data_IF_536973393297
#
_entry.id   IF_536973393297
#
_cell.length_a   1.000
_cell.length_b   1.000
_cell.length_c   1.000
_cell.angle_alpha   90.00
_cell.angle_beta   90.00
_cell.angle_gamma   90.00
#
_symmetry.space_group_name_H-M   'P 1'
#
loop_
_entity.id
_entity.type
_entity.pdbx_description
1 polymer ?
#
# COMPACT_ATOMS: atom_id res chain seq x y z
N UNK A 1 10.14 5.13 -27.09
CA UNK A 1 10.89 5.03 -25.57
C UNK A 1 10.25 4.54 -24.49
N UNK A 2 8.48 4.22 -24.30
CA UNK A 2 8.14 3.28 -23.54
C UNK A 2 8.34 2.05 -23.46
N UNK A 3 8.51 1.40 -24.90
CA UNK A 3 8.63 -0.06 -24.78
C UNK A 3 10.04 -0.52 -24.22
N UNK A 4 11.15 -0.23 -24.67
CA UNK A 4 12.41 -0.76 -23.77
C UNK A 4 12.30 -0.21 -22.32
N UNK A 5 11.20 0.39 -21.34
CA UNK A 5 10.91 0.78 -20.28
C UNK A 5 10.39 -0.17 -19.64
N UNK A 6 9.08 -0.60 -20.01
CA UNK A 6 8.38 -1.90 -19.54
C UNK A 6 8.92 -3.07 -20.32
N UNK A 7 9.72 -3.06 -21.20
CA UNK A 7 10.88 -4.50 -20.96
C UNK A 7 12.04 -4.36 -20.07
N UNK A 8 12.56 -3.36 -19.90
CA UNK A 8 13.78 -3.51 -18.78
C UNK A 8 13.01 -4.32 -17.70
N UNK A 9 11.70 -3.85 -16.81
CA UNK A 9 10.86 -3.84 -15.93
C UNK A 9 10.71 -4.89 -16.07
N UNK A 10 9.49 -5.34 -17.08
CA UNK A 10 9.37 -6.61 -16.81
C UNK A 10 10.76 -7.99 -16.58
N UNK A 11 11.76 -7.74 -17.13
CA UNK A 11 13.25 -8.64 -17.03
C UNK A 11 13.59 -8.27 -15.87
N UNK A 12 13.68 -7.20 -15.51
CA UNK A 12 13.15 -6.86 -13.89
C UNK A 12 12.49 -7.79 -12.38
N UNK A 13 11.55 -7.67 -12.98
CA UNK A 13 10.32 -8.39 -12.38
C UNK A 13 10.62 -9.86 -12.82
N UNK A 14 10.76 -10.73 -13.73
CA UNK A 14 11.21 -11.76 -14.16
C UNK A 14 12.67 -12.91 -13.20
N UNK A 15 13.53 -11.51 -12.62
CA UNK A 15 14.96 -11.26 -12.49
C UNK A 15 14.71 -11.65 -10.94
N UNK A 16 13.91 -10.63 -10.19
CA UNK A 16 13.79 -10.71 -8.89
C UNK A 16 12.74 -11.71 -8.32
N UNK A 17 11.71 -12.09 -8.99
CA UNK A 17 10.48 -12.76 -8.72
C UNK A 17 10.41 -14.21 -8.91
N UNK A 18 10.84 -14.26 -10.21
CA UNK A 18 11.04 -15.82 -10.45
C UNK A 18 11.89 -16.70 -9.51
N UNK A 19 13.21 -16.49 -9.21
CA UNK A 19 13.87 -17.45 -8.36
C UNK A 19 12.92 -17.88 -7.13
N UNK A 20 12.42 -16.83 -6.36
CA UNK A 20 11.28 -17.03 -5.19
C UNK A 20 10.12 -18.13 -5.77
N UNK A 21 9.84 -17.97 -7.22
CA UNK A 21 8.48 -18.74 -7.26
C UNK A 21 9.32 -20.16 -7.70
N UNK A 22 10.72 -20.51 -8.08
CA UNK A 22 11.09 -21.64 -8.53
C UNK A 22 11.40 -22.10 -7.01
N UNK A 23 11.94 -21.58 -6.48
CA UNK A 23 12.18 -21.67 -4.95
C UNK A 23 10.79 -22.17 -3.75
N UNK A 24 9.72 -22.08 -4.07
CA UNK A 24 8.59 -22.23 -3.10
C UNK A 24 8.05 -23.58 -4.31
N UNK A 25 8.13 -23.58 -5.69
CA UNK A 25 7.76 -24.88 -6.29
C UNK A 25 8.91 -26.26 -5.87
N UNK A 26 9.83 -25.84 -6.39
CA UNK A 26 11.21 -26.66 -5.28
C UNK A 26 11.02 -27.39 -4.37
N UNK A 27 10.61 -26.43 -3.43
CA UNK A 27 10.42 -26.93 -1.57
C UNK A 27 9.23 -27.78 -1.62
N UNK A 28 8.24 -27.38 -2.56
CA UNK A 28 7.04 -28.18 -2.59
C UNK A 28 7.44 -29.45 -2.90
N UNK A 29 8.42 -29.54 -4.08
CA UNK A 29 8.44 -30.90 -5.09
C UNK A 29 9.72 -32.09 -4.13
N UNK A 30 10.37 -31.09 -3.02
CA UNK A 30 11.30 -31.86 -2.22
C UNK A 30 10.60 -32.62 -0.96
N UNK A 31 9.53 -31.48 -0.52
CA UNK A 31 8.95 -31.67 1.07
C UNK A 31 8.14 -32.69 0.81
N UNK A 32 7.14 -32.43 -0.17
CA UNK A 32 5.79 -32.81 -0.86
C UNK A 32 4.96 -32.54 0.46
N UNK A 33 4.74 -31.45 1.51
CA UNK A 33 4.63 -31.01 2.59
C UNK A 33 3.16 -30.30 2.26
N UNK A 34 2.95 -29.39 1.02
CA UNK A 34 2.27 -28.53 0.64
C UNK A 34 1.56 -29.04 -0.11
N UNK A 35 -0.18 -28.55 -0.27
CA UNK A 35 -1.20 -29.02 -0.96
C UNK A 35 -0.59 -28.42 -2.26
N UNK A 36 -1.11 -29.03 -3.72
CA UNK A 36 -1.05 -28.85 -5.11
C UNK A 36 -2.11 -27.22 -5.21
N UNK A 37 -3.36 -27.44 -4.25
CA UNK A 37 -3.81 -26.12 -4.13
C UNK A 37 -3.34 -24.62 -3.29
N UNK A 38 -2.78 -24.78 -2.30
CA UNK A 38 -1.68 -23.97 -1.57
C UNK A 38 -0.65 -23.41 -2.35
N UNK A 39 -0.20 -24.44 -3.46
CA UNK A 39 1.20 -23.52 -4.08
C UNK A 39 0.51 -22.66 -5.14
N UNK A 40 -0.85 -23.37 -5.69
CA UNK A 40 -1.49 -22.49 -6.85
C UNK A 40 -1.83 -20.88 -6.53
N UNK A 41 -2.58 -21.15 -4.83
CA UNK A 41 -2.84 -20.07 -4.83
C UNK A 41 -1.98 -19.19 -4.12
N UNK A 42 -0.55 -19.70 -3.63
CA UNK A 42 0.55 -19.26 -3.22
C UNK A 42 1.11 -18.23 -5.00
N UNK A 43 1.01 -19.08 -6.16
CA UNK A 43 2.00 -18.30 -6.95
C UNK A 43 0.62 -17.52 -7.57
N UNK A 44 -0.67 -17.67 -7.89
CA UNK A 44 -1.95 -16.96 -7.79
C UNK A 44 -1.51 -15.13 -6.76
N UNK A 45 -1.43 -15.25 -5.52
CA UNK A 45 -1.08 -14.19 -5.07
C UNK A 45 -0.09 -13.48 -4.97
N UNK A 46 1.28 -14.28 -5.74
CA UNK A 46 2.17 -14.12 -5.84
C UNK A 46 2.18 -12.70 -7.53
N UNK A 47 1.36 -13.90 -8.28
CA UNK A 47 1.26 -13.20 -9.48
C UNK A 47 0.58 -11.60 -10.04
N UNK A 48 -0.57 -11.71 -9.14
CA UNK A 48 -1.23 -10.45 -8.63
C UNK A 48 -0.42 -9.57 -7.78
N UNK A 49 0.49 -9.69 -7.29
CA UNK A 49 1.27 -8.54 -6.03
C UNK A 49 2.58 -7.95 -6.65
N UNK A 50 2.71 -8.76 -8.14
CA UNK A 50 3.91 -8.51 -8.93
C UNK A 50 2.86 -7.53 -9.95
N UNK A 51 1.74 -7.99 -10.26
CA UNK A 51 0.58 -7.04 -11.15
C UNK A 51 0.79 -5.64 -10.71
N UNK A 52 0.36 -5.68 -9.53
CA UNK A 52 -0.37 -4.26 -8.91
C UNK A 52 1.00 -3.41 -8.97
N UNK A 53 2.71 -4.18 -8.02
CA UNK A 53 3.40 -3.64 -8.03
C UNK A 53 4.18 -2.67 -9.48
N UNK A 54 3.70 -3.86 -10.91
CA UNK A 54 4.23 -2.93 -12.14
C UNK A 54 3.20 -1.86 -12.25
N UNK A 55 1.79 -2.51 -11.57
CA UNK A 55 0.85 -0.98 -12.26
C UNK A 55 1.63 0.44 -11.43
N UNK A 56 1.82 0.53 -10.41
CA UNK A 56 2.59 1.39 -9.48
C UNK A 56 3.72 1.76 -10.19
N UNK A 57 4.82 0.86 -10.32
CA UNK A 57 5.78 1.57 -11.06
C UNK A 57 5.72 1.89 -12.21
N UNK A 58 5.05 1.64 -12.88
CA UNK A 58 5.15 1.85 -14.57
C UNK A 58 3.92 2.93 -15.04
N UNK A 59 3.01 3.25 -14.14
CA UNK A 59 1.71 4.56 -14.50
C UNK A 59 2.29 5.46 -13.43
N UNK A 60 2.65 6.70 -14.40
CA UNK A 60 2.49 7.87 -13.28
C UNK A 60 1.27 8.74 -12.76
N UNK A 61 2.05 8.96 -11.48
CA UNK A 61 1.10 9.06 -10.51
C UNK A 61 -0.34 9.80 -11.34
N UNK A 62 -0.11 11.00 -11.99
CA UNK A 62 -1.09 12.16 -12.98
C UNK A 62 -2.20 10.95 -13.55
N UNK A 63 -1.50 9.56 -14.35
CA UNK A 63 -2.79 8.73 -14.73
C UNK A 63 -3.36 7.59 -14.16
N UNK A 64 -2.46 7.58 -13.22
CA UNK A 64 -3.80 6.64 -11.66
C UNK A 64 -4.69 7.44 -10.89
N UNK A 65 -4.24 9.06 -10.84
CA UNK A 65 -5.39 9.96 -10.00
C UNK A 65 -6.38 9.68 -10.59
N UNK A 66 -6.26 10.18 -12.63
CA UNK A 66 -7.04 9.96 -13.42
C UNK A 66 -8.17 8.45 -13.80
N UNK A 67 -7.65 7.64 -13.61
CA UNK A 67 -8.01 6.23 -12.86
C UNK A 67 -8.95 6.32 -11.38
N UNK A 68 -8.46 6.74 -10.64
CA UNK A 68 -9.32 6.82 -9.45
C UNK A 68 -10.03 7.63 -9.65
N UNK A 69 -10.02 9.09 -10.17
CA UNK A 69 -11.34 9.92 -11.06
C UNK A 69 -12.46 9.34 -10.99
N UNK A 70 -12.18 8.45 -11.98
CA UNK A 70 -13.45 8.00 -12.46
C UNK A 70 -14.27 6.63 -11.72
N UNK A 71 -14.05 6.21 -10.80
CA UNK A 71 -14.58 5.68 -9.60
C UNK A 71 -15.03 6.38 -8.27
N UNK A 72 -14.71 7.93 -8.50
CA UNK A 72 -15.00 9.02 -7.61
C UNK A 72 -13.57 8.58 -5.63
N UNK A 73 -12.41 7.67 -6.16
CA UNK A 73 -11.45 7.25 -4.97
C UNK A 73 -10.77 8.33 -4.62
N UNK A 74 -10.64 9.23 -5.66
CA UNK A 74 -9.82 10.44 -6.23
C UNK A 74 -9.74 11.53 -4.04
N UNK A 75 -10.80 11.12 -3.54
CA UNK A 75 -10.80 12.05 -2.24
C UNK A 75 -10.33 11.59 -0.99
N UNK A 76 -10.19 9.67 -1.38
CA UNK A 76 -10.26 8.70 -0.33
C UNK A 76 -8.63 9.09 -0.46
N UNK A 77 -7.94 8.81 -1.78
CA UNK A 77 -6.88 8.95 -1.64
C UNK A 77 -5.93 9.97 -1.65
N UNK A 78 -6.33 11.09 -1.50
CA UNK A 78 -5.47 12.34 -1.36
C UNK A 78 -5.41 12.50 0.47
N UNK A 79 -6.86 12.26 0.88
CA UNK A 79 -6.50 11.95 2.53
C UNK A 79 -5.99 10.93 2.72
N UNK A 80 -5.85 9.55 2.23
CA UNK A 80 -5.05 8.90 2.67
C UNK A 80 -3.32 9.25 3.19
N UNK A 81 -3.19 10.04 1.96
CA UNK A 81 -1.45 10.54 1.70
C UNK A 81 -1.51 11.68 2.35
N UNK A 82 -2.43 12.78 2.91
CA UNK A 82 -2.72 13.45 3.82
C UNK A 82 -2.07 13.07 4.82
N UNK A 83 -3.07 11.94 5.53
CA UNK A 83 -3.13 10.98 6.49
C UNK A 83 -1.61 10.46 6.93
N UNK A 84 -1.06 10.32 5.84
CA UNK A 84 0.17 9.79 5.86
C UNK A 84 1.62 10.55 6.13
N UNK A 85 1.52 11.68 5.57
CA UNK A 85 2.21 12.77 6.00
C UNK A 85 2.02 13.03 7.11
N UNK A 86 0.85 13.52 7.70
CA UNK A 86 0.98 14.03 8.80
C UNK A 86 1.31 12.75 10.09
N UNK A 87 0.88 11.27 9.75
CA UNK A 87 1.44 10.13 10.69
C UNK A 87 2.85 10.39 10.68
N UNK A 88 3.78 10.75 9.36
CA UNK A 88 4.90 10.60 9.88
C UNK A 88 5.51 11.58 11.07
N UNK A 89 5.06 12.96 10.51
CA UNK A 89 5.11 14.04 11.32
C UNK A 89 4.71 13.94 12.96
N UNK A 90 4.05 12.97 13.27
CA UNK A 90 3.59 12.59 14.60
C UNK A 90 4.70 11.48 15.30
N UNK A 91 4.72 10.66 14.19
CA UNK A 91 5.82 9.43 14.69
C UNK A 91 7.50 10.34 14.96
N UNK A 92 7.84 11.33 13.98
CA UNK A 92 8.81 11.83 13.89
C UNK A 92 8.60 12.85 15.37
N UNK A 93 7.68 13.72 15.46
CA UNK A 93 7.71 14.16 16.81
C UNK A 93 7.59 13.16 17.92
N UNK A 94 7.39 11.91 18.00
CA UNK A 94 6.89 10.99 18.92
C UNK A 94 8.35 10.63 19.31
N UNK A 95 9.43 9.86 18.10
CA UNK A 95 10.96 9.86 18.13
C UNK A 95 11.52 11.05 19.30
N UNK A 96 11.41 12.02 18.56
CA UNK A 96 11.94 13.00 19.44
C UNK A 96 11.88 13.36 20.79
N UNK A 97 10.99 12.90 21.31
CA UNK A 97 10.31 12.79 22.58
C UNK A 97 10.77 11.44 23.40
N UNK A 98 11.78 10.89 22.46
CA UNK A 98 12.30 9.42 23.23
C UNK A 98 11.58 8.11 22.92
N UNK A 99 10.32 7.99 22.03
CA UNK A 99 9.69 7.01 21.61
C UNK A 99 10.67 6.43 20.26
N UNK A 100 10.97 5.21 21.03
CA UNK A 100 11.58 4.26 20.11
C UNK A 100 10.96 2.84 19.85
N UNK A 101 10.81 2.72 17.95
CA UNK A 101 10.55 1.63 17.52
C UNK A 101 10.72 0.69 18.50
N UNK A 102 10.05 -0.81 19.00
CA UNK A 102 10.99 -1.72 19.45
C UNK A 102 9.86 -3.19 19.49
N UNK A 103 10.03 -4.34 19.67
CA UNK A 103 9.67 -5.55 19.23
C UNK A 103 7.93 -5.60 20.02
N UNK A 104 8.07 -4.11 21.50
CA UNK A 104 7.07 -4.15 22.84
C UNK A 104 5.28 -3.76 21.76
N UNK A 105 4.73 -4.79 21.60
CA UNK A 105 3.51 -4.14 20.77
C UNK A 105 2.41 -3.05 21.72
N UNK A 106 2.98 -2.73 22.93
CA UNK A 106 2.31 -2.15 23.41
C UNK A 106 2.66 -0.82 23.55
N UNK A 107 4.22 -0.53 23.26
CA UNK A 107 4.42 0.86 22.91
C UNK A 107 4.04 1.74 21.76
N UNK A 108 3.49 0.82 20.69
CA UNK A 108 2.25 0.94 19.86
C UNK A 108 0.92 2.22 20.08
N UNK A 109 0.62 1.51 21.57
CA UNK A 109 -0.93 1.40 21.51
C UNK A 109 -1.02 3.08 21.29
N UNK A 110 -0.08 3.62 21.82
CA UNK A 110 -0.18 5.22 21.61
C UNK A 110 0.22 6.21 20.97
N UNK A 111 0.57 5.05 19.88
CA UNK A 111 0.77 5.67 18.70
C UNK A 111 -0.15 5.24 17.89
N UNK A 112 -1.11 4.06 17.80
CA UNK A 112 -2.70 3.64 17.19
C UNK A 112 -3.26 4.85 17.25
N UNK A 113 -3.71 5.07 19.15
CA UNK A 113 -4.93 5.77 19.09
C UNK A 113 -4.77 7.31 19.01
N UNK A 114 -3.40 7.87 18.85
CA UNK A 114 -3.10 9.41 18.08
C UNK A 114 -3.29 9.10 16.81
N UNK A 115 -2.91 8.29 16.20
CA UNK A 115 -3.33 8.21 14.70
C UNK A 115 -5.25 7.71 14.17
N UNK A 116 -5.77 7.54 15.13
CA UNK A 116 -7.50 7.13 15.30
C UNK A 116 -7.79 8.56 15.30
N UNK A 117 -7.16 9.10 16.23
CA UNK A 117 -7.71 10.81 16.44
C UNK A 117 -7.58 11.76 15.38
N UNK A 118 -6.09 11.63 15.01
CA UNK A 118 -5.74 12.58 13.74
C UNK A 118 -6.42 11.99 12.58
N UNK A 119 -6.90 11.00 12.32
CA UNK A 119 -7.85 10.24 11.08
C UNK A 119 -9.05 11.02 11.14
N UNK A 120 -9.61 10.85 12.66
CA UNK A 120 -10.91 11.55 13.12
C UNK A 120 -11.21 12.83 12.57
N UNK A 121 -10.24 13.50 12.94
CA UNK A 121 -10.53 15.11 13.51
C UNK A 121 -9.93 15.46 11.64
N UNK A 122 -9.47 14.49 10.87
CA UNK A 122 -9.09 15.08 9.41
C UNK A 122 -10.39 14.68 8.79
N UNK A 123 -11.40 13.28 8.55
CA UNK A 123 -12.46 13.18 8.55
C UNK A 123 -13.61 13.95 9.08
N UNK A 124 -13.48 14.59 10.00
CA UNK A 124 -14.25 16.08 10.32
C UNK A 124 -14.03 17.13 9.69
N UNK A 125 -12.71 17.79 9.70
CA UNK A 125 -12.23 18.88 8.53
C UNK A 125 -12.85 18.74 6.79
N UNK A 126 -12.87 17.70 6.46
CA UNK A 126 -12.83 17.38 5.43
C UNK A 126 -14.21 17.43 4.65
N UNK A 127 -15.18 16.69 5.59
CA UNK A 127 -16.88 16.94 6.28
C UNK A 127 -17.19 17.98 6.34
N UNK A 128 -16.72 18.90 6.83
CA UNK A 128 -16.60 20.08 7.48
C UNK A 128 -16.44 21.19 5.78
N UNK A 129 -15.45 20.98 5.51
CA UNK A 129 -15.25 22.07 4.07
C UNK A 129 -16.25 21.28 2.54
N UNK A 130 -16.28 20.03 2.80
CA UNK A 130 -17.60 19.53 1.68
C UNK A 130 -18.94 20.02 1.84
N UNK A 131 -19.14 19.80 3.23
CA UNK A 131 -20.29 20.40 3.29
C UNK A 131 -20.30 22.59 3.21
N UNK A 132 -19.41 22.92 3.26
CA UNK A 132 -19.21 24.53 3.20
C UNK A 132 -19.05 24.05 1.61
N UNK A 133 -18.39 23.70 0.87
CA UNK A 133 -18.80 23.60 -0.64
C UNK A 133 -20.32 23.03 -1.10
N UNK A 134 -21.52 22.70 -0.72
CA UNK A 134 -22.26 23.10 -0.91
C UNK A 134 -22.50 21.24 -1.03
N UNK A 135 -22.22 20.51 -0.70
CA UNK A 135 -21.97 18.52 -1.09
C UNK A 135 -22.98 18.65 0.18
N UNK A 136 -23.60 18.32 -0.34
CA UNK A 136 -25.16 17.88 1.27
C UNK A 136 -24.75 16.40 1.62
N UNK A 137 -25.01 15.93 2.13
CA UNK A 137 -24.90 14.40 3.19
C UNK A 137 -26.04 13.77 2.28
N UNK A 138 -25.72 12.99 1.64
CA UNK A 138 -26.71 11.79 1.09
C UNK A 138 -27.04 10.74 2.27
#
# INVERSE_FOLDING_TARGET
>A
MLVGRAYKIFLHSIVVYGPVALLIYFANLVFNTISSRTVVILLYGYTVFIGILMIVSTTPRKQFLRVLERVRLDVVFFMTLSILEEFNEMLNSKKARGWEPGLNILKYYVVIVDAIKLSVVRLKNVEESLLARGVERV
#
